data_IF_045068827006
#
_entry.id   IF_045068827006
#
_cell.length_a   1.000
_cell.length_b   1.000
_cell.length_c   1.000
_cell.angle_alpha   90.00
_cell.angle_beta   90.00
_cell.angle_gamma   90.00
#
_symmetry.space_group_name_H-M   'P 1'
#
loop_
_entity.id
_entity.type
_entity.pdbx_description
1 polymer ?
#
# COMPACT_ATOMS: atom_id res chain seq x y z
N UNK A 1 -10.09 17.86 -31.11
CA UNK A 1 -10.66 17.39 -31.23
C UNK A 1 -11.48 16.53 -32.45
N UNK A 2 -10.74 16.71 -33.27
CA UNK A 2 -11.22 16.08 -34.60
C UNK A 2 -10.63 14.78 -34.66
N UNK A 3 -9.31 14.03 -34.09
CA UNK A 3 -9.65 12.69 -33.95
C UNK A 3 -10.06 12.25 -32.66
N UNK A 4 -10.57 12.34 -31.83
CA UNK A 4 -11.61 12.18 -31.03
C UNK A 4 -12.83 11.96 -31.46
N UNK A 5 -13.37 12.82 -32.32
CA UNK A 5 -14.77 12.98 -32.98
C UNK A 5 -15.01 11.40 -33.92
N UNK A 6 -13.57 11.22 -35.13
CA UNK A 6 -13.22 9.97 -36.04
C UNK A 6 -12.96 9.28 -35.76
N UNK A 7 -12.13 8.46 -34.54
CA UNK A 7 -11.69 7.43 -33.51
C UNK A 7 -12.75 6.58 -33.65
N UNK A 8 -12.73 5.42 -34.12
CA UNK A 8 -13.70 4.24 -33.32
C UNK A 8 -12.81 3.14 -32.52
N UNK A 9 -11.71 3.70 -32.13
CA UNK A 9 -10.95 3.04 -31.11
C UNK A 9 -11.63 3.56 -29.67
N UNK A 10 -11.25 2.97 -28.76
CA UNK A 10 -11.35 3.19 -27.31
C UNK A 10 -10.71 4.56 -26.86
N UNK A 11 -11.13 5.40 -26.06
CA UNK A 11 -10.45 6.56 -26.07
C UNK A 11 -9.98 6.81 -24.62
N UNK A 12 -8.96 7.20 -23.49
CA UNK A 12 -8.47 7.29 -22.46
C UNK A 12 -7.79 8.63 -22.64
N UNK A 13 -7.94 9.01 -21.28
CA UNK A 13 -8.12 10.68 -20.61
C UNK A 13 -7.00 10.63 -19.17
N UNK A 14 -6.30 11.78 -19.21
CA UNK A 14 -5.68 11.86 -17.98
C UNK A 14 -5.22 13.16 -17.88
N UNK A 15 -6.60 13.63 -17.03
CA UNK A 15 -6.91 15.15 -16.72
C UNK A 15 -6.05 15.62 -15.66
N UNK A 16 -5.13 16.70 -16.13
CA UNK A 16 -4.22 17.38 -14.97
C UNK A 16 -4.57 18.97 -14.88
N UNK A 17 -5.29 19.58 -13.95
CA UNK A 17 -5.48 21.04 -13.72
C UNK A 17 -5.50 21.57 -12.87
N UNK A 18 -5.50 22.53 -11.70
CA UNK A 18 -5.49 23.28 -10.78
C UNK A 18 -6.94 22.63 -9.75
N UNK A 19 -6.74 21.95 -8.62
CA UNK A 19 -7.69 21.60 -8.40
C UNK A 19 -9.41 22.04 -7.94
N UNK A 20 -9.24 23.78 -8.15
CA UNK A 20 -10.39 24.30 -8.35
C UNK A 20 -10.91 24.51 -9.73
N UNK A 21 -9.98 23.95 -10.48
CA UNK A 21 -10.71 23.78 -11.14
C UNK A 21 -11.41 22.22 -11.77
N UNK A 22 -10.44 21.22 -11.12
CA UNK A 22 -11.27 19.81 -11.24
C UNK A 22 -12.53 20.03 -9.92
N UNK A 23 -12.83 20.77 -9.19
CA UNK A 23 -13.46 21.23 -8.69
C UNK A 23 -14.70 21.76 -8.80
N UNK A 24 -14.58 22.54 -10.06
CA UNK A 24 -15.34 23.31 -10.99
C UNK A 24 -17.21 22.57 -11.26
N UNK A 25 -18.12 22.93 -11.24
CA UNK A 25 -19.26 22.14 -11.40
C UNK A 25 -19.50 21.41 -12.90
N UNK A 26 -18.90 22.45 -13.54
CA UNK A 26 -18.59 22.71 -15.50
C UNK A 26 -17.52 21.37 -15.68
N UNK A 27 -16.72 21.23 -14.88
CA UNK A 27 -15.12 20.09 -15.00
C UNK A 27 -16.08 18.70 -14.83
N UNK A 28 -16.50 18.82 -13.63
CA UNK A 28 -17.22 17.20 -13.01
C UNK A 28 -18.46 17.16 -13.92
N UNK A 29 -19.39 18.04 -14.58
CA UNK A 29 -20.41 17.44 -15.42
C UNK A 29 -20.03 17.24 -17.35
N UNK A 30 -18.72 17.95 -17.17
CA UNK A 30 -18.01 17.29 -18.66
C UNK A 30 -17.59 15.95 -18.53
N UNK A 31 -16.75 16.07 -17.01
CA UNK A 31 -15.76 14.38 -17.02
C UNK A 31 -16.84 13.37 -16.77
N UNK A 32 -17.86 13.66 -16.18
CA UNK A 32 -18.83 12.46 -15.70
C UNK A 32 -19.94 12.40 -17.61
N UNK A 33 -20.19 13.74 -18.11
CA UNK A 33 -20.60 13.00 -19.56
C UNK A 33 -19.07 12.21 -20.48
N UNK A 34 -17.78 12.26 -20.42
CA UNK A 34 -17.06 12.03 -21.19
C UNK A 34 -16.95 10.27 -20.81
N UNK A 35 -17.02 10.29 -19.62
CA UNK A 35 -17.05 8.46 -18.48
C UNK A 35 -18.69 7.95 -19.32
N UNK A 36 -19.83 8.25 -19.40
CA UNK A 36 -20.90 8.38 -19.87
C UNK A 36 -20.78 7.53 -21.21
N UNK A 37 -19.89 8.34 -22.03
CA UNK A 37 -19.71 8.26 -23.57
C UNK A 37 -18.83 6.94 -23.62
N UNK A 38 -18.03 6.22 -22.56
CA UNK A 38 -17.58 4.96 -22.68
C UNK A 38 -16.46 5.28 -22.68
N UNK A 39 -15.68 6.57 -22.43
CA UNK A 39 -14.17 7.52 -22.15
C UNK A 39 -13.44 6.65 -20.92
N UNK A 40 -12.60 6.38 -21.21
CA UNK A 40 -11.53 6.16 -20.05
C UNK A 40 -11.00 7.07 -19.07
N UNK A 41 -10.71 7.06 -17.95
CA UNK A 41 -9.83 7.78 -17.33
C UNK A 41 -9.29 7.60 -16.65
N UNK A 42 -7.78 8.09 -16.39
CA UNK A 42 -7.12 7.68 -15.78
C UNK A 42 -6.53 8.68 -14.37
N UNK A 43 -6.90 9.25 -13.36
CA UNK A 43 -6.55 9.92 -12.54
C UNK A 43 -7.43 11.25 -12.88
N UNK A 44 -7.52 12.69 -12.27
CA UNK A 44 -6.18 12.86 -11.62
C UNK A 44 -5.94 12.62 -10.31
N UNK A 45 -4.06 12.22 -10.27
CA UNK A 45 -3.95 12.48 -8.88
C UNK A 45 -4.28 13.10 -7.59
N UNK A 46 -3.61 13.23 -6.84
CA UNK A 46 -3.74 14.56 -5.52
C UNK A 46 -2.00 14.59 -5.33
N UNK A 47 -1.85 15.65 -4.91
CA UNK A 47 -1.12 16.29 -4.62
C UNK A 47 -0.55 17.93 -4.63
N UNK A 48 0.60 18.50 -3.88
CA UNK A 48 1.42 19.51 -4.58
C UNK A 48 1.17 20.29 -5.80
N UNK A 49 0.52 21.57 -6.35
CA UNK A 49 0.56 21.79 -7.37
C UNK A 49 2.01 22.75 -7.43
N UNK A 50 1.91 23.19 -8.83
CA UNK A 50 3.50 24.45 -9.39
C UNK A 50 3.62 25.16 -8.52
N UNK A 51 2.06 26.03 -7.75
CA UNK A 51 2.32 26.74 -7.19
C UNK A 51 2.20 26.81 -5.44
N UNK A 52 2.38 27.64 -5.16
CA UNK A 52 2.68 27.26 -3.00
C UNK A 52 1.49 27.85 -2.72
N UNK A 53 0.73 26.46 -1.31
CA UNK A 53 -0.24 26.00 -1.17
C UNK A 53 -1.53 25.92 -2.00
N UNK A 54 -1.17 25.52 -3.15
CA UNK A 54 -2.39 24.48 -3.86
C UNK A 54 -2.22 22.94 -3.76
N UNK A 55 -2.57 22.55 -3.15
CA UNK A 55 -2.71 21.03 -2.53
C UNK A 55 -4.18 20.30 -2.94
N UNK A 56 -4.23 19.15 -3.76
CA UNK A 56 -5.62 18.95 -4.23
C UNK A 56 -5.65 17.66 -5.14
N UNK A 57 -6.67 17.11 -5.14
CA UNK A 57 -7.12 16.33 -6.69
C UNK A 57 -7.15 17.44 -7.71
N UNK A 58 -6.39 16.78 -8.98
CA UNK A 58 -6.60 17.77 -10.13
C UNK A 58 -4.97 17.27 -10.72
N UNK A 59 -3.44 16.77 -10.12
CA UNK A 59 -2.62 16.50 -10.63
C UNK A 59 -2.31 15.09 -11.74
N UNK A 60 -2.04 15.73 -12.64
CA UNK A 60 -1.58 14.63 -13.66
C UNK A 60 -1.41 12.83 -12.95
N UNK A 61 -1.85 11.86 -13.39
CA UNK A 61 -1.52 10.63 -12.84
C UNK A 61 0.06 10.62 -13.36
N UNK A 62 0.83 9.77 -12.21
CA UNK A 62 1.69 9.15 -12.52
C UNK A 62 1.97 8.73 -14.17
N UNK A 63 3.19 9.68 -14.85
CA UNK A 63 3.24 8.53 -16.35
C UNK A 63 3.41 7.23 -15.91
N UNK A 64 3.60 6.78 -15.45
CA UNK A 64 4.23 5.26 -15.14
C UNK A 64 2.84 4.61 -15.30
N UNK A 65 1.57 5.12 -14.49
CA UNK A 65 0.11 4.32 -14.06
C UNK A 65 -0.83 4.73 -15.26
N UNK A 66 -0.18 5.99 -16.36
CA UNK A 66 -0.73 6.22 -17.23
C UNK A 66 -0.10 5.08 -18.79
N UNK A 67 0.78 4.50 -18.17
CA UNK A 67 1.13 3.80 -19.33
C UNK A 67 0.66 2.25 -19.02
N UNK A 68 0.90 1.81 -18.10
CA UNK A 68 0.13 0.70 -17.41
C UNK A 68 -1.23 0.75 -17.56
N UNK A 69 -1.70 1.86 -17.95
CA UNK A 69 -3.57 1.72 -17.71
C UNK A 69 -3.37 1.55 -19.72
N UNK A 70 -2.63 2.63 -20.35
CA UNK A 70 -2.51 1.79 -21.80
C UNK A 70 -2.35 0.90 -22.26
N UNK A 71 -1.08 -0.23 -21.71
CA UNK A 71 -0.42 -1.24 -21.71
C UNK A 71 -1.60 -2.62 -21.46
N UNK A 72 -1.97 -2.12 -20.03
CA UNK A 72 -2.96 -3.44 -19.92
C UNK A 72 -4.78 -2.84 -20.71
N UNK A 73 -4.83 -2.19 -21.07
CA UNK A 73 -5.73 -1.78 -22.23
C UNK A 73 -5.39 -2.52 -23.85
N UNK A 74 -4.30 -2.16 -24.13
CA UNK A 74 -3.68 -2.63 -25.49
C UNK A 74 -3.62 -4.27 -25.41
N UNK A 75 -3.12 -4.72 -24.20
CA UNK A 75 -2.65 -6.10 -23.92
C UNK A 75 -3.99 -6.66 -23.31
N UNK A 76 -5.34 -5.81 -23.81
CA UNK A 76 -6.25 -6.81 -23.85
C UNK A 76 -6.60 -8.03 -21.80
N UNK A 77 -6.02 -7.37 -21.05
CA UNK A 77 -5.95 -7.98 -19.61
C UNK A 77 -7.06 -7.32 -19.18
N UNK A 78 -8.72 -8.18 -19.19
CA UNK A 78 -9.43 -8.11 -18.45
C UNK A 78 -9.75 -8.45 -16.92
N UNK A 79 -9.67 -7.83 -16.55
CA UNK A 79 -10.13 -7.64 -14.79
C UNK A 79 -10.08 -9.57 -14.61
N UNK A 80 -9.77 -10.04 -14.27
CA UNK A 80 -9.37 -11.29 -14.03
C UNK A 80 -8.60 -12.46 -14.79
N UNK A 81 -7.25 -11.61 -15.69
CA UNK A 81 -6.35 -12.33 -16.40
C UNK A 81 -5.18 -12.34 -16.20
N UNK A 82 -3.73 -12.66 -16.12
CA UNK A 82 -2.89 -12.50 -16.41
C UNK A 82 -2.03 -14.16 -14.99
N UNK A 83 -0.75 -14.07 -14.69
CA UNK A 83 -0.36 -14.78 -14.50
C UNK A 83 -0.84 -15.37 -13.01
N UNK A 84 -1.70 -14.07 -11.87
CA UNK A 84 -2.09 -14.45 -10.77
C UNK A 84 -3.78 -14.33 -10.63
N UNK A 85 -4.40 -14.96 -12.46
CA UNK A 85 -5.40 -15.09 -12.30
C UNK A 85 -6.32 -16.21 -11.41
N UNK A 86 -7.48 -16.00 -11.02
CA UNK A 86 -7.96 -17.29 -9.65
C UNK A 86 -7.22 -16.85 -8.79
N UNK A 87 -6.39 -16.68 -8.34
CA UNK A 87 -5.57 -16.67 -6.99
C UNK A 87 -6.22 -15.18 -6.28
N UNK A 88 -6.41 -15.01 -4.69
CA UNK A 88 -6.25 -14.39 -3.56
C UNK A 88 -5.88 -13.84 -3.32
N UNK A 89 -5.58 -12.38 -3.15
CA UNK A 89 -4.29 -11.43 -2.57
C UNK A 89 -4.84 -10.76 -1.30
N UNK A 90 -4.05 -10.82 -0.34
CA UNK A 90 -4.12 -9.75 0.77
C UNK A 90 -3.00 -8.61 0.97
N UNK A 91 -3.32 -7.61 1.10
CA UNK A 91 -2.26 -6.66 1.21
C UNK A 91 -2.05 -5.53 2.69
N UNK A 92 -1.21 -5.34 3.02
CA UNK A 92 -1.30 -4.09 4.49
C UNK A 92 -0.11 -3.14 3.89
N UNK A 93 -1.04 -2.15 4.14
CA UNK A 93 -0.26 -0.60 3.84
C UNK A 93 -0.41 0.29 4.76
N UNK A 94 0.61 1.47 4.88
CA UNK A 94 0.80 2.50 5.43
C UNK A 94 0.67 2.51 6.91
N UNK A 95 0.77 3.32 8.06
CA UNK A 95 1.06 3.28 9.14
C UNK A 95 -0.06 2.79 9.99
N UNK A 96 -0.11 2.61 11.21
CA UNK A 96 -1.46 2.57 12.26
C UNK A 96 -1.11 3.59 13.18
N UNK A 97 -2.12 4.33 13.81
CA UNK A 97 -2.04 5.56 14.67
C UNK A 97 -3.09 5.34 16.04
N UNK A 98 -2.10 4.66 16.59
CA UNK A 98 -2.59 4.05 18.11
C UNK A 98 -3.01 5.40 19.48
N UNK A 99 -4.30 5.27 19.22
CA UNK A 99 -4.46 6.68 20.22
C UNK A 99 -4.32 7.07 21.52
N UNK A 100 -3.82 7.95 22.03
CA UNK A 100 -3.49 8.64 23.29
C UNK A 100 -4.72 8.87 24.13
N UNK A 101 -5.45 10.00 23.58
CA UNK A 101 -6.60 10.87 23.77
C UNK A 101 -7.23 10.99 22.30
N UNK A 102 -8.12 11.64 22.33
CA UNK A 102 -8.78 12.01 21.01
C UNK A 102 -8.20 13.14 20.03
N UNK A 103 -6.96 13.64 20.74
CA UNK A 103 -6.24 14.94 19.88
C UNK A 103 -4.42 14.00 19.53
N UNK A 104 -4.11 13.21 19.72
CA UNK A 104 -2.79 12.91 20.83
C UNK A 104 -2.93 11.04 19.75
N UNK A 105 -1.87 10.31 18.88
CA UNK A 105 -1.69 8.97 19.06
C UNK A 105 -0.30 9.09 18.59
N UNK A 106 0.22 7.79 18.65
CA UNK A 106 1.46 7.14 18.24
C UNK A 106 1.46 6.32 16.99
N UNK A 107 2.21 7.06 16.02
CA UNK A 107 2.48 6.51 15.03
C UNK A 107 3.84 6.21 14.51
N UNK A 108 4.28 5.29 12.99
CA UNK A 108 5.35 5.46 12.52
C UNK A 108 5.62 5.87 10.94
N UNK A 109 6.46 6.30 10.69
CA UNK A 109 6.46 7.37 9.46
C UNK A 109 6.63 7.30 8.26
N UNK A 110 5.02 6.35 8.24
CA UNK A 110 5.88 5.05 6.86
C UNK A 110 4.70 6.06 5.86
N UNK A 111 4.70 6.55 4.57
CA UNK A 111 4.03 7.18 3.75
C UNK A 111 3.08 5.88 2.86
N UNK A 112 2.87 4.55 3.33
CA UNK A 112 2.06 3.50 2.84
C UNK A 112 2.58 3.26 0.87
N UNK A 113 3.61 3.96 0.52
CA UNK A 113 3.70 3.57 -0.89
C UNK A 113 4.08 2.41 -1.48
N UNK A 114 4.80 1.77 -0.54
CA UNK A 114 5.18 0.47 -1.09
C UNK A 114 4.17 -0.87 -1.05
N UNK A 115 3.57 -0.21 0.13
CA UNK A 115 1.67 -1.78 0.17
C UNK A 115 1.12 -0.84 -1.19
N UNK A 116 1.00 -0.41 -1.20
CA UNK A 116 -0.30 0.48 -1.99
C UNK A 116 0.43 -0.10 -3.83
N UNK A 117 1.45 -0.02 -3.97
CA UNK A 117 2.29 0.38 -5.10
C UNK A 117 2.54 -1.92 -5.28
N UNK A 118 2.59 -2.62 -4.23
CA UNK A 118 2.42 -4.30 -4.20
C UNK A 118 0.52 -4.34 -4.58
N UNK A 119 0.07 -3.86 -3.88
CA UNK A 119 -1.28 -4.04 -4.06
C UNK A 119 -1.94 -3.65 -5.39
N UNK A 120 -1.32 -2.82 -5.98
CA UNK A 120 -1.39 -2.07 -7.94
C UNK A 120 -0.93 -3.40 -8.50
N UNK A 121 0.39 -3.89 -8.41
CA UNK A 121 0.96 -4.69 -9.21
C UNK A 121 0.37 -6.40 -9.05
N UNK A 122 0.09 -7.21 -7.70
CA UNK A 122 -0.66 -7.91 -7.63
C UNK A 122 -2.01 -7.96 -8.22
N UNK A 123 -2.67 -6.60 -8.12
CA UNK A 123 -3.92 -7.07 -9.28
C UNK A 123 -3.59 -6.61 -10.48
N UNK A 124 -2.61 -5.65 -11.01
CA UNK A 124 -2.34 -5.77 -12.72
C UNK A 124 -2.33 -7.26 -12.55
N UNK A 125 -1.87 -8.25 -12.41
CA UNK A 125 -1.39 -9.75 -12.82
C UNK A 125 -2.35 -10.33 -12.39
N UNK A 126 -3.83 -10.11 -12.35
CA UNK A 126 -5.00 -10.77 -12.40
C UNK A 126 -5.44 -11.05 -11.14
N UNK A 127 -4.74 -11.22 -9.66
CA UNK A 127 -5.04 -11.42 -8.32
C UNK A 127 -6.14 -10.64 -8.09
N UNK A 128 -7.03 -11.78 -7.59
CA UNK A 128 -8.37 -10.46 -6.22
C UNK A 128 -8.07 -9.88 -5.72
N UNK A 129 -6.96 -8.80 -5.54
CA UNK A 129 -6.70 -8.07 -4.40
C UNK A 129 -7.39 -7.40 -3.24
N UNK A 130 -7.13 -7.74 -1.93
CA UNK A 130 -7.84 -6.73 -0.72
C UNK A 130 -6.81 -6.02 -0.28
N UNK A 131 -6.71 -4.79 -0.09
CA UNK A 131 -6.09 -4.01 0.62
C UNK A 131 -6.29 -3.23 1.52
N UNK A 132 -6.01 -3.75 3.10
CA UNK A 132 -5.96 -3.08 4.68
C UNK A 132 -5.13 -1.89 4.84
N UNK A 133 -5.14 -0.87 4.60
CA UNK A 133 -4.56 0.31 4.49
C UNK A 133 -4.79 1.15 6.05
N UNK A 134 -3.81 1.71 6.52
CA UNK A 134 -3.73 2.67 7.62
C UNK A 134 -3.91 4.36 7.36
N UNK A 135 -3.42 5.38 7.68
CA UNK A 135 -4.11 6.42 7.31
C UNK A 135 -2.72 7.04 6.35
N UNK A 136 -2.71 7.26 5.29
CA UNK A 136 -2.34 7.45 3.73
C UNK A 136 -2.73 8.85 3.79
N UNK A 137 -2.02 9.34 2.62
CA UNK A 137 -2.86 10.39 1.62
C UNK A 137 -2.52 9.92 0.46
N UNK A 138 -2.53 8.66 -0.02
CA UNK A 138 -2.75 7.95 -1.12
C UNK A 138 -3.93 7.63 -1.95
N UNK A 139 -4.02 7.68 -3.16
CA UNK A 139 -5.55 7.49 -3.60
C UNK A 139 -5.38 5.60 -3.93
N UNK A 140 -6.71 5.22 -3.74
CA UNK A 140 -7.09 4.14 -3.54
C UNK A 140 -6.52 2.94 -5.38
N UNK A 141 -5.93 1.85 -4.76
CA UNK A 141 -5.09 1.70 -6.09
C UNK A 141 -6.78 1.06 -7.23
N UNK A 142 -6.66 1.38 -8.67
CA UNK A 142 -7.85 0.67 -9.24
C UNK A 142 -7.76 -0.95 -9.35
N UNK A 143 -8.84 -1.15 -8.66
CA UNK A 143 -8.99 -3.06 -9.24
C UNK A 143 -8.89 -3.36 -7.85
N UNK A 144 -8.38 -2.99 -6.89
CA UNK A 144 -8.28 -3.20 -5.85
C UNK A 144 -9.48 -2.81 -4.40
N UNK A 145 -9.98 -3.99 -3.91
CA UNK A 145 -10.74 -4.31 -2.73
C UNK A 145 -10.02 -3.32 -1.67
N UNK A 146 -10.07 -1.61 -1.20
CA UNK A 146 -9.89 -0.81 -0.15
C UNK A 146 -10.41 -1.36 1.13
N UNK A 147 -9.91 -1.72 2.43
CA UNK A 147 -10.00 -1.22 3.65
C UNK A 147 -9.45 -0.65 4.98
N UNK A 148 -10.06 0.80 4.78
CA UNK A 148 -9.07 1.77 5.58
C UNK A 148 -10.01 1.79 7.04
N UNK A 149 -8.19 1.52 8.54
CA UNK A 149 -8.62 1.53 9.39
C UNK A 149 -7.58 2.81 10.12
N UNK A 150 -7.20 2.51 11.05
CA UNK A 150 -7.24 3.39 12.14
C UNK A 150 -5.82 2.83 12.72
N UNK A 151 -6.00 1.61 13.34
CA UNK A 151 -5.13 1.21 14.63
C UNK A 151 -4.59 -0.22 14.42
N UNK A 152 -3.13 -0.79 14.83
CA UNK A 152 -3.06 -2.09 14.45
C UNK A 152 -4.07 -3.19 14.95
N UNK A 153 -4.93 -2.85 15.81
CA UNK A 153 -6.38 -4.01 16.03
C UNK A 153 -6.96 -3.87 15.05
N UNK A 154 -7.78 -2.88 14.83
CA UNK A 154 -8.29 -2.88 13.08
C UNK A 154 -7.76 -3.39 12.53
N UNK A 155 -6.70 -3.04 12.10
CA UNK A 155 -5.84 -3.99 10.98
C UNK A 155 -5.52 -5.48 11.23
N UNK A 156 -5.29 -5.45 12.40
CA UNK A 156 -5.37 -7.43 12.37
C UNK A 156 -7.26 -7.75 12.16
N UNK A 157 -8.16 -7.20 12.74
CA UNK A 157 -9.55 -7.89 12.32
C UNK A 157 -9.75 -8.28 10.61
N UNK A 158 -9.37 -7.12 10.27
CA UNK A 158 -9.88 -6.33 8.67
C UNK A 158 -9.41 -7.83 7.96
N UNK A 159 -7.61 -8.25 8.76
CA UNK A 159 -6.92 -9.09 8.00
C UNK A 159 -7.59 -10.59 8.34
N UNK A 160 -7.93 -10.90 9.64
CA UNK A 160 -8.42 -11.62 9.60
C UNK A 160 -10.02 -12.02 8.53
N UNK A 161 -10.64 -10.99 8.74
CA UNK A 161 -12.06 -11.19 8.63
C UNK A 161 -11.58 -11.18 6.50
N UNK A 162 -10.69 -10.79 6.24
CA UNK A 162 -10.64 -11.30 4.59
C UNK A 162 -9.64 -12.43 4.34
N UNK A 163 -9.14 -13.87 5.49
CA UNK A 163 -8.95 -14.88 5.13
C UNK A 163 -10.18 -15.98 4.75
N UNK A 164 -9.88 -16.99 4.07
CA UNK A 164 -8.51 -17.43 3.47
C UNK A 164 -8.07 -17.00 2.21
N UNK A 165 -6.91 -16.39 1.91
CA UNK A 165 -6.37 -16.22 0.90
C UNK A 165 -4.80 -16.80 0.50
N UNK A 166 -4.90 -16.54 -0.86
CA UNK A 166 -3.77 -17.44 -1.37
C UNK A 166 -2.07 -16.73 -1.06
N UNK A 167 -2.70 -15.39 -1.36
CA UNK A 167 -0.82 -14.71 -0.82
C UNK A 167 -1.55 -13.52 -0.33
N UNK A 168 -0.51 -13.80 1.00
CA UNK A 168 -0.55 -12.41 1.84
C UNK A 168 1.03 -11.58 2.31
N UNK A 169 0.58 -9.94 1.41
CA UNK A 169 1.96 -9.04 1.77
C UNK A 169 1.61 -8.28 2.81
N UNK A 170 2.66 -8.95 4.18
CA UNK A 170 2.25 -7.49 5.21
C UNK A 170 3.56 -6.27 5.11
N UNK A 171 3.35 -5.46 4.46
CA UNK A 171 3.86 -4.09 4.16
C UNK A 171 3.77 -2.65 4.89
N UNK A 172 2.52 -3.08 6.24
CA UNK A 172 2.44 -1.73 7.10
C UNK A 172 3.07 -1.67 7.96
N UNK A 173 3.59 -0.57 8.22
CA UNK A 173 4.20 0.11 9.79
C UNK A 173 3.32 0.00 10.76
N UNK A 174 3.46 -0.94 11.08
CA UNK A 174 2.13 -1.38 12.11
C UNK A 174 3.41 -0.90 13.59
N UNK A 175 2.33 -0.18 14.51
CA UNK A 175 2.93 0.51 15.34
C UNK A 175 3.28 -0.98 16.55
N UNK A 176 4.48 -1.07 17.22
CA UNK A 176 4.62 -2.01 18.18
C UNK A 176 3.76 -1.84 19.85
N UNK A 177 3.89 -0.90 20.26
CA UNK A 177 3.21 -0.24 21.23
C UNK A 177 2.11 0.15 21.03
N UNK A 178 1.12 0.50 21.97
CA UNK A 178 -0.34 1.46 22.19
C UNK A 178 -0.39 2.01 23.96
N UNK A 179 -1.01 2.51 23.82
CA UNK A 179 -1.88 3.05 25.52
C UNK A 179 -2.69 2.03 25.49
N UNK A 180 -2.57 1.38 26.91
CA UNK A 180 -3.29 0.18 27.74
C UNK A 180 -5.10 0.66 27.27
N UNK A 181 -5.59 1.76 28.24
CA UNK A 181 -7.15 2.28 27.83
C UNK A 181 -6.73 4.03 27.06
N UNK A 182 -6.59 4.14 25.85
CA UNK A 182 -6.85 5.53 25.63
C UNK A 182 -7.77 6.49 26.49
N UNK A 183 -7.24 7.60 26.58
CA UNK A 183 -8.10 8.75 27.72
C UNK A 183 -9.36 9.11 27.07
N UNK A 184 -10.27 8.76 27.58
CA UNK A 184 -11.74 9.18 26.35
C UNK A 184 -11.69 11.06 26.75
N UNK A 185 -11.01 11.63 26.89
CA UNK A 185 -11.12 13.38 27.62
C UNK A 185 -9.23 13.27 27.04
N UNK A 186 -8.98 14.82 26.76
CA UNK A 186 -8.16 15.37 25.94
C UNK A 186 -7.22 15.79 27.22
N UNK A 187 -6.27 15.20 27.36
CA UNK A 187 -5.05 15.21 28.92
C UNK A 187 -4.71 16.90 28.78
N UNK A 188 -5.30 17.09 30.04
CA UNK A 188 -5.22 19.07 30.03
C UNK A 188 -3.41 18.61 30.99
N UNK A 189 -2.61 19.90 30.73
CA UNK A 189 -1.89 20.34 31.53
C UNK A 189 -2.50 20.76 33.14
N UNK A 190 -2.01 20.40 34.30
CA UNK A 190 -2.64 19.95 35.68
C UNK A 190 -1.76 21.51 36.26
N UNK A 191 -1.15 22.31 35.19
CA UNK A 191 0.00 23.51 35.70
C UNK A 191 1.06 22.99 36.95
N UNK A 192 1.12 21.73 37.36
CA UNK A 192 1.83 20.86 38.53
C UNK A 192 3.10 20.91 38.55
N UNK A 193 3.44 21.10 36.83
CA UNK A 193 4.72 20.45 36.17
C UNK A 193 5.22 18.79 36.14
N UNK A 194 3.90 18.18 36.51
CA UNK A 194 3.84 17.09 36.53
C UNK A 194 4.28 15.89 34.90
N UNK A 195 5.30 15.30 34.81
CA UNK A 195 5.23 15.20 33.54
C UNK A 195 3.82 13.77 33.04
N UNK A 196 3.11 13.61 32.39
CA UNK A 196 1.99 12.74 32.25
C UNK A 196 2.76 11.30 31.77
N UNK A 197 2.63 10.28 32.83
CA UNK A 197 2.83 8.94 32.14
C UNK A 197 1.62 8.40 31.30
N UNK A 198 2.55 7.40 30.12
CA UNK A 198 1.71 6.52 29.25
C UNK A 198 2.33 5.29 29.84
N UNK A 199 0.99 4.30 29.81
CA UNK A 199 1.28 3.06 30.11
C UNK A 199 1.01 2.59 28.98
N UNK A 200 2.30 2.19 28.27
CA UNK A 200 2.30 1.17 26.78
C UNK A 200 2.04 -0.25 27.04
N UNK A 201 0.90 -0.72 26.29
CA UNK A 201 1.03 -2.15 26.16
C UNK A 201 0.99 -2.61 24.48
N UNK A 202 1.97 -3.96 24.57
CA UNK A 202 2.40 -4.49 23.14
C UNK A 202 1.41 -4.62 22.19
N UNK A 203 0.99 -4.15 20.98
CA UNK A 203 0.41 -4.45 20.10
C UNK A 203 0.12 -5.74 19.58
N UNK A 204 -0.93 -6.53 18.43
CA UNK A 204 -1.03 -8.27 18.22
C UNK A 204 -0.21 -7.37 16.86
N UNK A 205 0.33 -8.93 16.48
CA UNK A 205 1.47 -8.88 15.42
C UNK A 205 1.12 -9.69 14.30
N UNK A 206 0.36 -8.75 13.43
CA UNK A 206 -0.48 -9.25 12.22
C UNK A 206 0.43 -10.72 11.50
N UNK A 207 1.55 -10.13 11.34
CA UNK A 207 2.49 -11.07 10.34
C UNK A 207 2.36 -12.52 11.33
N UNK A 208 2.95 -12.88 12.75
CA UNK A 208 2.55 -13.70 13.27
C UNK A 208 1.26 -14.39 13.44
N UNK A 209 0.22 -13.66 13.60
CA UNK A 209 -0.90 -13.90 13.83
C UNK A 209 -1.69 -14.82 12.29
N UNK A 210 -1.34 -14.40 10.88
CA UNK A 210 -1.31 -14.91 9.99
C UNK A 210 -0.90 -15.96 9.87
N UNK A 211 0.88 -15.93 10.04
CA UNK A 211 1.30 -17.30 10.05
C UNK A 211 0.99 -18.71 11.10
N UNK A 212 0.29 -17.93 12.03
CA UNK A 212 -0.42 -19.12 12.67
C UNK A 212 -1.80 -19.06 12.66
N UNK A 213 -2.14 -19.04 12.09
CA UNK A 213 -3.42 -18.93 11.66
C UNK A 213 -3.59 -20.22 11.10
N UNK A 214 -5.61 -21.06 11.10
CA UNK A 214 -5.38 -22.43 10.63
C UNK A 214 -6.08 -22.09 9.46
N UNK A 215 -6.61 -20.85 8.58
CA UNK A 215 -6.28 -20.35 7.19
C UNK A 215 -5.20 -19.56 6.40
N UNK A 216 -3.84 -20.07 7.51
CA UNK A 216 -2.92 -19.36 6.92
C UNK A 216 -2.30 -19.54 5.60
N UNK A 217 -2.16 -18.23 4.63
CA UNK A 217 -2.11 -17.95 3.60
C UNK A 217 -1.00 -19.47 2.88
N UNK A 218 -1.35 -19.75 1.66
CA UNK A 218 -0.15 -20.11 0.69
C UNK A 218 1.11 -19.56 0.93
N UNK A 219 1.28 -18.42 0.73
CA UNK A 219 2.38 -17.72 0.73
C UNK A 219 1.99 -16.45 1.28
N UNK A 220 3.02 -16.16 2.33
CA UNK A 220 2.86 -15.32 3.92
C UNK A 220 4.01 -14.24 3.50
N UNK A 221 3.96 -13.22 3.04
CA UNK A 221 5.23 -12.62 2.89
C UNK A 221 5.48 -11.28 3.78
N UNK A 222 6.69 -10.92 5.12
CA UNK A 222 6.51 -9.97 5.74
C UNK A 222 8.12 -9.03 5.51
N UNK A 223 7.69 -7.79 5.71
CA UNK A 223 8.54 -6.57 5.51
C UNK A 223 9.61 -6.37 6.82
N UNK A 224 10.86 -6.26 6.69
CA UNK A 224 12.00 -5.89 7.75
C UNK A 224 12.44 -4.84 7.21
N UNK A 225 12.41 -3.64 8.11
CA UNK A 225 12.92 -2.51 8.00
C UNK A 225 14.47 -2.64 9.05
N UNK A 226 15.59 -2.82 9.42
CA UNK A 226 16.53 -2.56 9.83
C UNK A 226 17.55 -1.94 9.75
N UNK A 227 18.42 -1.32 10.59
CA UNK A 227 19.49 -0.48 10.85
C UNK A 227 20.34 -1.15 10.70
N UNK A 228 20.79 -2.47 11.59
CA UNK A 228 21.55 -3.15 11.52
C UNK A 228 21.55 -4.27 11.21
N UNK A 229 22.58 -5.65 10.30
CA UNK A 229 22.31 -6.87 10.40
C UNK A 229 21.15 -7.24 9.77
N UNK A 230 20.87 -6.54 8.05
CA UNK A 230 19.02 -6.32 8.11
C UNK A 230 19.62 -7.77 7.67
N UNK A 231 20.09 -8.49 7.09
CA UNK A 231 20.14 -9.92 6.41
C UNK A 231 19.41 -10.89 7.53
N UNK A 232 20.36 -11.16 8.54
CA UNK A 232 20.69 -12.01 9.71
C UNK A 232 19.16 -11.51 10.30
N UNK A 233 18.66 -10.31 10.98
CA UNK A 233 17.50 -9.88 11.54
C UNK A 233 16.12 -10.86 10.42
N UNK A 234 16.63 -10.59 9.38
CA UNK A 234 15.43 -10.85 7.97
C UNK A 234 15.26 -12.22 8.63
N UNK A 235 16.48 -13.22 8.46
CA UNK A 235 16.22 -14.45 8.45
C UNK A 235 15.59 -14.97 10.38
N UNK A 236 15.88 -14.81 11.03
CA UNK A 236 15.57 -14.63 12.24
C UNK A 236 14.42 -14.27 12.51
N UNK A 237 13.89 -13.19 11.53
CA UNK A 237 11.92 -13.17 11.78
C UNK A 237 11.37 -13.53 11.05
N UNK A 238 12.01 -14.07 10.12
CA UNK A 238 11.28 -15.37 8.81
C UNK A 238 10.75 -16.31 9.71
N UNK A 239 11.98 -17.21 10.25
CA UNK A 239 11.56 -17.76 11.00
C UNK A 239 10.27 -17.93 12.03
N UNK A 240 11.02 -16.93 12.97
CA UNK A 240 10.17 -16.89 14.25
C UNK A 240 8.41 -16.26 13.99
N UNK A 241 8.02 -15.94 12.58
CA UNK A 241 7.02 -15.34 12.72
C UNK A 241 6.16 -16.63 11.84
N UNK A 242 6.76 -17.31 11.33
CA UNK A 242 6.13 -18.45 10.41
C UNK A 242 5.94 -17.57 9.10
N UNK A 243 6.25 -16.84 8.48
CA UNK A 243 6.33 -16.34 6.88
C UNK A 243 7.27 -17.06 6.27
N UNK A 244 7.08 -17.30 4.31
CA UNK A 244 7.71 -17.93 3.78
C UNK A 244 8.63 -17.14 3.32
N UNK A 245 8.56 -15.39 2.95
CA UNK A 245 9.52 -14.60 2.83
C UNK A 245 9.66 -13.38 3.64
N UNK A 246 10.80 -13.17 3.59
CA UNK A 246 10.97 -11.39 4.40
C UNK A 246 11.17 -10.87 3.64
N UNK A 247 10.90 -9.20 2.34
CA UNK A 247 11.74 -8.38 2.13
C UNK A 247 12.05 -7.47 3.16
N UNK A 248 13.82 -7.61 3.51
CA UNK A 248 14.45 -6.84 4.08
C UNK A 248 15.00 -5.37 3.61
N UNK A 249 15.03 -4.06 4.34
CA UNK A 249 15.76 -2.90 3.70
C UNK A 249 16.01 -2.42 4.84
N UNK A 250 17.66 -1.81 4.72
CA UNK A 250 17.88 -0.59 5.35
C UNK A 250 17.63 0.47 5.54
N UNK A 251 17.23 0.85 6.79
CA UNK A 251 16.04 1.94 7.06
C UNK A 251 16.81 3.58 7.84
N UNK A 252 18.27 3.24 7.76
CA UNK A 252 19.07 3.65 8.49
C UNK A 252 19.04 5.43 7.91
N UNK A 253 19.24 6.42 8.82
CA UNK A 253 19.42 7.68 8.19
C UNK A 253 20.28 8.01 6.81
N UNK A 254 21.09 7.26 6.88
CA UNK A 254 22.17 7.50 5.96
C UNK A 254 21.11 7.14 4.27
N UNK A 255 20.81 5.98 4.15
CA UNK A 255 20.15 5.32 3.16
C UNK A 255 18.31 5.77 2.56
N UNK A 256 18.17 7.00 2.91
CA UNK A 256 16.33 8.08 2.62
C UNK A 256 15.63 7.00 2.66
N UNK A 257 15.48 5.83 2.92
CA UNK A 257 14.55 4.74 2.54
C UNK A 257 12.97 4.91 3.03
N UNK A 258 12.77 5.41 4.54
CA UNK A 258 11.95 5.36 5.24
C UNK A 258 10.83 6.98 4.51
N UNK A 259 10.22 6.72 3.69
CA UNK A 259 9.53 7.78 3.43
C UNK A 259 9.45 8.09 1.59
N UNK A 260 11.24 7.87 1.54
CA UNK A 260 11.77 8.29 0.48
C UNK A 260 10.72 7.50 -0.93
N UNK A 261 11.42 7.83 -2.40
CA UNK A 261 10.76 7.20 -3.15
C UNK A 261 11.29 5.46 -3.81
N UNK A 262 12.85 5.52 -3.45
CA UNK A 262 13.23 4.56 -3.68
C UNK A 262 14.22 3.11 -2.50
N UNK A 263 14.04 2.21 -2.24
CA UNK A 263 14.47 1.34 -2.02
C UNK A 263 15.28 0.28 -2.34
N UNK A 264 16.34 -0.02 -1.52
CA UNK A 264 17.26 -1.61 -1.55
C UNK A 264 16.19 -3.02 -0.64
N UNK A 265 16.35 -3.88 -1.94
CA UNK A 265 15.59 -4.86 -0.85
C UNK A 265 16.32 -6.02 -0.83
N UNK A 266 16.50 -6.77 0.16
CA UNK A 266 16.97 -8.27 0.08
C UNK A 266 15.47 -8.84 0.28
N UNK A 267 15.16 -9.75 -0.78
CA UNK A 267 14.60 -10.97 -0.30
C UNK A 267 14.85 -12.46 -0.15
N UNK A 268 14.37 -12.49 1.60
CA UNK A 268 14.68 -13.34 2.44
C UNK A 268 14.36 -14.53 2.30
N UNK A 269 14.18 -15.78 1.66
CA UNK A 269 13.29 -17.15 1.25
C UNK A 269 14.27 -18.17 2.48
N UNK A 270 13.32 -19.43 2.03
CA UNK A 270 13.97 -20.52 3.38
C UNK A 270 15.25 -21.33 2.21
N UNK A 271 15.19 -21.20 0.47
CA UNK A 271 16.64 -20.98 -0.17
C UNK A 271 17.49 -20.56 -0.42
N UNK A 272 17.32 -19.36 0.35
CA UNK A 272 18.76 -18.37 0.16
C UNK A 272 18.34 -16.31 0.21
N UNK A 273 19.19 -15.95 0.09
CA UNK A 273 18.72 -14.29 0.11
C UNK A 273 18.79 -13.95 -1.65
N UNK A 274 18.13 -13.40 -1.96
CA UNK A 274 18.31 -12.31 -2.76
C UNK A 274 18.28 -10.83 -3.15
N UNK A 275 19.80 -10.31 -3.29
CA UNK A 275 19.92 -8.63 -3.28
C UNK A 275 19.41 -8.15 -3.95
N UNK A 276 18.60 -6.90 -3.93
CA UNK A 276 18.29 -5.83 -5.44
C UNK A 276 18.77 -4.63 -5.37
N UNK A 277 19.06 -4.38 -6.71
CA UNK A 277 19.69 -3.13 -6.44
C UNK A 277 18.33 -2.42 -6.18
N UNK A 278 19.12 -1.13 -6.14
CA UNK A 278 18.08 0.16 -5.47
C UNK A 278 17.08 0.34 -6.93
N UNK A 279 15.94 0.49 -6.14
CA UNK A 279 14.74 0.11 -7.13
C UNK A 279 13.59 1.61 -6.77
N UNK A 280 12.84 2.13 -7.88
CA UNK A 280 11.87 2.78 -6.99
C UNK A 280 11.07 1.28 -6.92
N UNK A 281 10.06 2.48 -5.71
CA UNK A 281 9.02 1.32 -5.54
C UNK A 281 7.70 0.52 -5.98
N UNK A 282 7.54 1.18 -7.02
CA UNK A 282 6.61 0.83 -8.40
C UNK A 282 7.40 -0.30 -8.76
N UNK A 283 8.87 -0.30 -8.94
CA UNK A 283 9.44 -1.42 -9.62
C UNK A 283 9.76 -2.78 -9.08
N UNK A 284 10.14 -2.45 -7.75
CA UNK A 284 10.31 -3.05 -6.26
C UNK A 284 9.09 -4.03 -6.18
N UNK A 285 7.84 -3.30 -6.32
CA UNK A 285 6.17 -3.91 -6.01
C UNK A 285 6.26 -5.07 -7.22
N UNK A 286 6.56 -5.03 -8.86
CA UNK A 286 6.51 -5.61 -9.92
C UNK A 286 7.40 -6.25 -10.11
N UNK A 287 8.25 -5.88 -9.56
CA UNK A 287 9.90 -7.29 -8.75
C UNK A 287 8.84 -8.55 -8.52
N UNK A 288 8.56 -8.03 -6.98
CA UNK A 288 8.32 -8.74 -6.34
C UNK A 288 6.78 -9.30 -6.80
N UNK A 289 6.08 -8.79 -7.59
CA UNK A 289 4.91 -9.50 -7.91
C UNK A 289 4.86 -10.54 -9.17
N UNK A 290 5.98 -10.37 -9.73
CA UNK A 290 6.54 -11.47 -10.51
C UNK A 290 7.28 -12.57 -9.84
N UNK A 291 7.90 -12.23 -8.69
CA UNK A 291 8.79 -13.48 -8.32
C UNK A 291 7.05 -14.50 -7.54
N UNK A 292 5.89 -13.51 -6.64
CA UNK A 292 4.88 -14.22 -6.45
C UNK A 292 4.25 -15.10 -7.70
N UNK A 293 4.30 -14.67 -8.77
CA UNK A 293 3.00 -15.39 -9.56
C UNK A 293 4.45 -16.65 -9.98
N UNK A 294 6.10 -16.66 -9.95
CA UNK A 294 6.89 -17.53 -10.40
C UNK A 294 6.23 -19.03 -9.17
N UNK A 295 6.39 -18.30 -7.89
CA UNK A 295 6.42 -19.29 -6.56
C UNK A 295 4.41 -19.79 -7.05
N UNK A 296 3.46 -18.82 -7.42
CA UNK A 296 2.22 -19.14 -6.78
C UNK A 296 2.41 -20.80 -8.24
N UNK A 297 2.95 -20.23 -9.28
CA UNK A 297 2.95 -21.40 -10.74
C UNK A 297 3.43 -22.93 -10.30
N UNK A 298 4.72 -22.62 -9.27
CA UNK A 298 4.76 -24.03 -8.51
C UNK A 298 4.05 -24.79 -7.73
N UNK A 299 4.20 -24.15 -7.06
CA UNK A 299 2.39 -24.67 -5.76
C UNK A 299 0.95 -24.91 -6.13
N UNK A 300 0.34 -24.74 -7.80
CA UNK A 300 -0.49 -25.02 -8.17
C UNK A 300 -0.12 -26.57 -9.00
#
# INVERSE_FOLDING_TARGET
>A
TTALLATDKPVLVAPAMNPRMWEHPATRANVATLEARGIIRIGPGFGEMAESNEAGEGRLADPPDIVTAIVSYLEGTPKGQGRLAGLSALVTSGPTFEPIDPVRYIANRSSGKQGHAIARALSNLGADTSLVTGPTQLPDPMGVRVTHIETARQMLEACEAALPVDVAVCAAAVGDWRVGEAAKNKIKKDGKNTTPTLDLTENPDILASLGQSKQRPRLLIGFAAETEQVVENAIAKRTKKKCDWILANDVSPATGTFGGDDNTLHLVTSEGVEDWPRLGKQAAADKLAGHIADAMEKLA
#
